data_IF_730304543825
#
_entry.id   IF_730304543825
#
_cell.length_a   1.000
_cell.length_b   1.000
_cell.length_c   1.000
_cell.angle_alpha   90.00
_cell.angle_beta   90.00
_cell.angle_gamma   90.00
#
_symmetry.space_group_name_H-M   'P 1'
#
loop_
_entity.id
_entity.type
_entity.pdbx_description
1 polymer ?
#
# COMPACT_ATOMS: atom_id res chain seq x y z
N UNK A 1 11.90 16.74 -50.48
CA UNK A 1 13.12 17.46 -50.58
C UNK A 1 13.33 17.02 -48.73
N UNK A 2 14.20 16.51 -48.33
CA UNK A 2 15.49 17.28 -48.27
C UNK A 2 15.21 17.63 -46.18
N UNK A 3 15.88 16.87 -45.25
CA UNK A 3 17.22 16.61 -45.03
C UNK A 3 17.26 16.46 -43.35
N UNK A 4 18.00 15.28 -43.05
CA UNK A 4 18.83 14.75 -42.32
C UNK A 4 18.62 15.01 -40.78
N UNK A 5 18.79 13.92 -39.74
CA UNK A 5 18.93 13.68 -38.55
C UNK A 5 20.26 14.00 -37.68
N UNK A 6 20.13 13.84 -36.64
CA UNK A 6 21.53 14.05 -35.85
C UNK A 6 21.32 12.97 -34.84
N UNK A 7 22.42 12.17 -33.91
CA UNK A 7 22.76 11.01 -33.48
C UNK A 7 23.60 11.82 -32.32
N UNK A 8 23.93 11.36 -31.11
CA UNK A 8 24.20 10.99 -29.82
C UNK A 8 23.80 9.91 -28.92
N UNK A 9 24.38 8.52 -28.82
CA UNK A 9 25.72 8.12 -28.17
C UNK A 9 25.50 7.57 -27.11
N UNK A 10 25.72 6.53 -26.61
CA UNK A 10 25.47 5.90 -25.37
C UNK A 10 26.76 5.13 -24.98
N UNK A 11 27.07 5.35 -23.91
CA UNK A 11 28.85 5.17 -23.42
C UNK A 11 28.48 3.81 -22.49
N UNK A 12 28.80 2.60 -22.78
CA UNK A 12 28.92 1.32 -22.45
C UNK A 12 30.65 0.95 -21.62
N UNK A 13 30.47 0.96 -20.68
CA UNK A 13 31.82 -0.64 -19.43
C UNK A 13 33.18 -0.10 -19.76
N UNK A 14 34.05 -0.48 -18.58
CA UNK A 14 34.05 -1.59 -18.37
C UNK A 14 34.22 -2.21 -16.96
N UNK A 15 34.16 -3.58 -16.72
CA UNK A 15 34.82 -4.34 -16.09
C UNK A 15 36.03 -4.77 -15.87
N UNK A 16 36.51 -5.20 -14.45
CA UNK A 16 37.96 -6.04 -14.39
C UNK A 16 38.02 -6.66 -12.60
N UNK A 17 37.81 -7.91 -12.74
CA UNK A 17 38.38 -8.54 -11.57
C UNK A 17 40.04 -8.84 -11.50
N UNK A 18 40.54 -8.61 -10.54
CA UNK A 18 41.49 -9.29 -9.84
C UNK A 18 42.70 -8.84 -8.57
N UNK A 19 42.84 -9.36 -7.70
CA UNK A 19 43.48 -10.54 -7.12
C UNK A 19 43.36 -10.78 -5.49
N UNK A 20 43.66 -12.24 -5.33
CA UNK A 20 43.73 -12.73 -4.49
C UNK A 20 45.13 -12.27 -3.54
N UNK A 21 45.52 -12.34 -2.42
CA UNK A 21 46.47 -12.83 -1.51
C UNK A 21 46.39 -12.51 -0.40
N UNK A 22 46.28 -14.05 0.50
CA UNK A 22 46.45 -13.98 1.66
C UNK A 22 47.52 -13.45 2.88
N UNK A 23 47.82 -13.66 3.67
CA UNK A 23 49.26 -14.23 4.61
C UNK A 23 48.38 -13.91 5.85
N UNK A 24 48.05 -14.87 6.76
CA UNK A 24 48.51 -15.09 8.15
C UNK A 24 50.61 -15.22 8.55
N UNK A 25 50.70 -14.41 9.82
CA UNK A 25 51.56 -14.70 10.70
C UNK A 25 51.59 -14.69 12.34
N UNK A 26 51.19 -15.37 13.01
CA UNK A 26 51.18 -15.28 14.14
C UNK A 26 53.07 -14.81 15.05
N UNK A 27 53.25 -14.30 15.99
CA UNK A 27 54.15 -14.70 17.19
C UNK A 27 53.67 -13.54 18.25
N UNK A 28 53.73 -13.83 19.54
CA UNK A 28 54.11 -13.80 21.04
C UNK A 28 54.90 -13.09 21.02
N UNK A 29 55.40 -11.82 22.18
CA UNK A 29 56.11 -11.85 23.54
C UNK A 29 55.72 -10.29 24.31
N UNK A 30 55.93 -11.44 25.50
CA UNK A 30 55.54 -10.54 26.92
C UNK A 30 56.97 -10.38 26.98
N UNK A 31 57.14 -10.10 28.33
CA UNK A 31 57.58 -8.82 28.77
C UNK A 31 58.64 -8.32 29.47
N UNK A 32 58.89 -7.00 30.43
CA UNK A 32 58.84 -6.78 31.82
C UNK A 32 58.84 -5.95 32.03
N UNK A 33 57.88 -6.23 33.78
CA UNK A 33 57.66 -5.08 34.95
C UNK A 33 57.75 -3.47 34.95
N UNK A 34 57.06 -3.68 35.85
CA UNK A 34 56.07 -2.34 36.62
C UNK A 34 57.25 -1.56 37.52
N UNK A 35 57.59 0.06 37.24
CA UNK A 35 57.04 -0.06 38.39
C UNK A 35 55.08 1.03 38.68
N UNK A 36 54.37 1.41 39.47
CA UNK A 36 53.37 2.24 40.38
C UNK A 36 54.41 3.23 40.77
N UNK A 37 53.66 4.42 41.24
CA UNK A 37 53.27 5.36 42.46
C UNK A 37 51.73 5.55 42.08
N UNK A 38 51.28 5.61 43.51
CA UNK A 38 50.03 6.32 43.81
C UNK A 38 50.15 8.06 43.84
N UNK A 39 49.02 8.53 43.64
CA UNK A 39 48.34 9.71 43.70
C UNK A 39 47.47 10.31 43.65
N UNK A 40 46.01 10.60 43.91
CA UNK A 40 45.01 11.47 43.70
C UNK A 40 45.67 12.69 43.06
N UNK A 41 45.45 12.85 42.13
CA UNK A 41 44.80 14.70 41.35
C UNK A 41 43.67 14.45 40.74
N UNK A 42 42.14 14.39 40.89
CA UNK A 42 41.29 14.84 40.17
C UNK A 42 41.28 16.13 39.89
N UNK A 43 41.31 16.30 38.40
CA UNK A 43 41.11 17.59 37.70
C UNK A 43 39.39 17.46 37.53
N UNK A 44 38.61 18.73 38.03
CA UNK A 44 37.26 19.00 37.83
C UNK A 44 37.14 18.68 36.15
N UNK A 45 36.46 17.72 35.34
CA UNK A 45 36.16 17.67 34.35
C UNK A 45 34.69 18.45 34.26
N UNK A 46 34.20 19.53 33.57
CA UNK A 46 33.29 20.36 33.52
C UNK A 46 32.05 19.67 33.07
N UNK A 47 31.16 19.30 33.74
CA UNK A 47 30.03 18.00 33.61
C UNK A 47 29.02 19.50 32.97
N UNK A 48 29.33 19.50 31.41
CA UNK A 48 28.03 20.22 30.69
C UNK A 48 27.34 19.75 30.96
N UNK A 49 26.27 20.49 31.79
CA UNK A 49 25.13 19.95 31.61
C UNK A 49 24.37 20.35 30.25
N UNK A 50 23.89 19.35 29.62
CA UNK A 50 22.90 18.35 28.37
C UNK A 50 21.99 20.20 28.17
N UNK A 51 21.12 20.14 29.71
CA UNK A 51 19.90 21.18 29.73
C UNK A 51 20.44 22.59 29.22
N UNK A 52 21.38 23.06 29.67
CA UNK A 52 22.11 24.31 28.93
C UNK A 52 22.43 24.53 27.78
N UNK A 53 22.87 23.58 27.21
CA UNK A 53 23.54 23.33 25.48
C UNK A 53 22.35 23.23 24.53
N UNK A 54 20.93 22.27 25.02
CA UNK A 54 19.84 22.23 24.73
C UNK A 54 18.95 23.32 24.76
N UNK A 55 18.92 24.15 25.80
CA UNK A 55 18.13 25.32 26.34
C UNK A 55 18.98 26.52 25.10
N UNK A 56 20.48 26.83 24.87
CA UNK A 56 20.90 27.79 24.07
C UNK A 56 20.68 27.40 22.79
N UNK A 57 20.37 26.54 22.37
CA UNK A 57 19.89 25.89 20.81
C UNK A 57 18.36 26.42 20.93
N UNK A 58 17.48 26.57 21.55
CA UNK A 58 15.75 26.34 21.25
C UNK A 58 15.82 27.72 21.20
N UNK A 59 16.45 29.15 22.07
CA UNK A 59 16.49 30.20 22.05
C UNK A 59 16.69 30.68 20.71
N UNK A 60 17.81 30.06 20.13
CA UNK A 60 18.35 30.44 18.28
C UNK A 60 17.40 29.96 17.53
N UNK A 61 16.52 28.99 17.53
CA UNK A 61 15.41 28.58 16.63
C UNK A 61 13.96 29.23 16.52
N UNK A 62 13.81 30.15 17.46
CA UNK A 62 12.60 31.16 17.52
C UNK A 62 12.32 32.27 16.52
N UNK A 63 13.77 32.77 16.00
CA UNK A 63 13.28 32.95 15.17
C UNK A 63 13.51 32.58 13.33
N UNK A 64 13.86 31.36 13.44
CA UNK A 64 13.22 31.03 11.62
C UNK A 64 12.37 30.65 11.68
N UNK A 65 11.18 31.10 10.63
CA UNK A 65 10.15 30.02 10.38
C UNK A 65 10.52 28.46 10.22
N UNK A 66 10.20 27.84 11.02
CA UNK A 66 10.35 26.13 11.33
C UNK A 66 8.93 25.99 10.18
N UNK A 67 9.26 24.95 9.01
CA UNK A 67 8.44 24.17 8.55
C UNK A 67 7.28 23.26 9.39
N UNK A 68 6.18 23.00 8.70
CA UNK A 68 4.75 22.54 9.67
C UNK A 68 5.41 20.87 10.48
N UNK A 69 6.35 20.58 10.46
CA UNK A 69 7.28 19.60 11.10
C UNK A 69 7.38 19.98 12.81
N UNK A 70 7.37 21.03 12.73
CA UNK A 70 7.56 21.40 14.20
C UNK A 70 6.40 21.39 15.02
N UNK A 71 5.18 21.46 14.36
CA UNK A 71 3.72 21.21 15.10
C UNK A 71 4.01 19.83 15.45
N UNK A 72 5.05 18.65 15.24
CA UNK A 72 4.73 17.57 15.54
C UNK A 72 5.55 17.26 16.71
N UNK A 73 6.75 18.22 18.07
CA UNK A 73 7.31 17.89 18.14
C UNK A 73 6.77 17.28 19.59
N UNK A 74 6.17 17.88 20.23
CA UNK A 74 5.30 17.28 21.07
C UNK A 74 4.36 16.05 21.67
N UNK A 75 4.17 15.28 20.52
CA UNK A 75 4.10 13.82 20.29
C UNK A 75 4.98 12.76 20.77
N UNK A 76 6.53 13.34 21.09
CA UNK A 76 7.32 12.71 21.00
C UNK A 76 8.13 12.36 22.25
N UNK A 77 7.69 13.49 23.01
CA UNK A 77 8.44 13.92 24.31
C UNK A 77 7.52 13.87 25.33
N UNK A 78 8.04 12.94 26.43
CA UNK A 78 7.10 12.53 27.64
C UNK A 78 5.65 11.90 27.38
N UNK A 79 5.57 10.72 27.28
CA UNK A 79 4.65 9.36 27.18
C UNK A 79 4.76 8.45 27.98
N UNK A 80 5.27 9.16 29.11
CA UNK A 80 5.02 7.91 30.56
C UNK A 80 3.47 8.32 31.29
N UNK A 81 2.36 8.94 30.57
CA UNK A 81 1.33 8.27 31.06
C UNK A 81 0.39 8.11 29.94
N UNK A 82 0.30 7.21 29.92
CA UNK A 82 -0.98 6.49 29.04
C UNK A 82 -2.44 7.01 28.97
N UNK A 83 -2.30 7.67 28.05
CA UNK A 83 -3.72 8.92 28.19
C UNK A 83 -5.31 8.15 28.19
N UNK A 84 -5.62 7.18 29.58
CA UNK A 84 -6.64 6.84 29.96
C UNK A 84 -7.26 7.90 30.62
N UNK A 85 -8.22 8.92 30.24
CA UNK A 85 -8.75 10.26 30.07
C UNK A 85 -9.69 9.96 31.37
N UNK A 86 -9.72 8.79 31.97
CA UNK A 86 -10.66 8.86 33.15
C UNK A 86 -12.05 8.93 32.83
N UNK A 87 -12.96 8.89 31.54
CA UNK A 87 -13.81 9.58 31.65
C UNK A 87 -13.60 10.91 30.70
N UNK A 88 -12.70 11.65 30.74
CA UNK A 88 -13.15 13.11 30.41
C UNK A 88 -13.63 13.42 29.06
N UNK A 89 -13.03 11.47 27.63
CA UNK A 89 -13.92 11.77 26.60
C UNK A 89 -14.83 11.37 26.15
N UNK A 90 -15.37 10.64 26.97
CA UNK A 90 -17.32 10.63 27.29
C UNK A 90 -17.37 9.16 26.35
N UNK A 91 -18.34 9.54 25.15
CA UNK A 91 -18.55 8.27 24.26
C UNK A 91 -17.11 8.22 23.31
N UNK A 92 -16.09 9.25 23.21
CA UNK A 92 -15.02 9.17 22.68
C UNK A 92 -13.79 8.03 23.32
N UNK A 93 -13.92 7.11 24.32
CA UNK A 93 -13.37 6.34 25.18
C UNK A 93 -13.88 5.05 26.03
N UNK A 94 -13.28 4.82 26.04
CA UNK A 94 -13.86 2.76 26.49
C UNK A 94 -14.13 1.75 25.33
N UNK A 95 -15.30 1.52 25.82
CA UNK A 95 -15.77 0.37 24.76
C UNK A 95 -16.61 0.91 23.52
N UNK A 96 -16.56 2.24 23.28
CA UNK A 96 -17.19 2.96 22.47
C UNK A 96 -16.79 2.97 20.95
N UNK A 97 -14.99 3.62 21.59
CA UNK A 97 -14.01 4.34 20.66
C UNK A 97 -13.32 2.54 20.05
N UNK A 98 -13.48 1.84 21.31
CA UNK A 98 -12.68 0.91 20.87
C UNK A 98 -13.83 -0.16 19.75
N UNK A 99 -14.89 -0.08 19.61
CA UNK A 99 -15.74 -0.89 18.79
C UNK A 99 -15.62 0.03 17.18
N UNK A 100 -15.08 0.81 17.35
CA UNK A 100 -14.94 1.51 16.10
C UNK A 100 -14.44 1.02 15.09
N UNK A 101 -12.90 0.85 15.65
CA UNK A 101 -12.12 -0.27 14.47
C UNK A 101 -12.86 -1.74 13.51
N UNK A 102 -13.46 -2.62 14.52
CA UNK A 102 -14.16 -3.33 14.01
C UNK A 102 -14.99 -3.57 13.29
N UNK A 103 -16.10 -2.31 13.33
CA UNK A 103 -17.17 -2.03 12.45
C UNK A 103 -16.29 -1.52 11.11
N UNK A 104 -15.19 -0.54 11.54
CA UNK A 104 -15.02 0.16 10.39
C UNK A 104 -14.17 -1.26 9.09
N UNK A 105 -13.65 -1.61 9.91
CA UNK A 105 -12.96 -3.07 9.27
C UNK A 105 -14.09 -3.99 8.67
N UNK A 106 -15.11 -4.33 9.44
CA UNK A 106 -16.16 -5.10 8.59
C UNK A 106 -16.69 -4.50 7.34
N UNK A 107 -16.64 -2.99 7.45
CA UNK A 107 -17.32 -2.10 5.93
C UNK A 107 -16.39 -2.18 5.21
N UNK A 108 -15.26 -1.75 5.65
CA UNK A 108 -13.87 -1.65 4.78
C UNK A 108 -14.04 -3.28 3.99
N UNK A 109 -14.26 -4.52 4.55
CA UNK A 109 -14.02 -5.96 4.00
C UNK A 109 -15.23 -5.86 2.71
N UNK A 110 -16.17 -5.46 3.28
CA UNK A 110 -17.32 -5.66 2.05
C UNK A 110 -17.27 -4.60 0.96
N UNK A 111 -16.69 -3.10 1.24
CA UNK A 111 -16.45 -2.28 0.15
C UNK A 111 -15.17 -2.96 -0.97
N UNK A 112 -14.29 -3.31 0.13
CA UNK A 112 -12.87 -4.30 -0.91
C UNK A 112 -13.33 -5.07 -1.85
N UNK A 113 -14.70 -6.01 -1.55
CA UNK A 113 -15.44 -6.78 -2.01
C UNK A 113 -15.97 -5.91 -3.38
N UNK A 114 -16.91 -5.10 -3.52
CA UNK A 114 -17.90 -4.11 -4.22
C UNK A 114 -16.24 -3.69 -4.95
N UNK A 115 -15.20 -3.41 -4.59
CA UNK A 115 -14.35 -2.51 -5.46
C UNK A 115 -13.79 -3.14 -6.55
N UNK A 116 -13.74 -4.88 -6.03
CA UNK A 116 -13.17 -6.16 -6.67
C UNK A 116 -14.11 -6.17 -7.82
N UNK A 117 -15.26 -6.19 -7.18
CA UNK A 117 -16.54 -6.34 -8.72
C UNK A 117 -16.55 -5.21 -9.59
N UNK A 118 -15.92 -4.24 -9.32
CA UNK A 118 -15.97 -2.65 -10.16
C UNK A 118 -15.04 -2.82 -11.31
N UNK A 119 -13.67 -3.25 -10.49
CA UNK A 119 -12.94 -3.56 -11.58
C UNK A 119 -12.85 -4.76 -12.33
N UNK A 120 -13.51 -6.11 -12.13
CA UNK A 120 -13.41 -6.79 -13.02
C UNK A 120 -14.70 -6.74 -13.95
N UNK A 121 -15.66 -5.51 -13.96
CA UNK A 121 -16.64 -4.92 -14.55
C UNK A 121 -15.92 -4.51 -15.50
N UNK A 122 -14.92 -3.48 -15.15
CA UNK A 122 -14.36 -3.02 -16.25
C UNK A 122 -13.08 -3.75 -17.03
N UNK A 123 -12.33 -4.91 -16.41
CA UNK A 123 -11.90 -5.81 -17.13
C UNK A 123 -12.62 -6.59 -18.54
N UNK A 124 -14.09 -7.22 -18.04
CA UNK A 124 -15.08 -7.19 -18.66
C UNK A 124 -15.15 -6.66 -20.19
N UNK A 125 -15.52 -5.07 -19.78
CA UNK A 125 -15.13 -4.43 -21.54
C UNK A 125 -14.12 -4.82 -21.99
N UNK A 126 -12.91 -5.07 -21.56
CA UNK A 126 -11.76 -5.14 -22.39
C UNK A 126 -12.04 -6.38 -22.92
N UNK A 127 -12.10 -7.53 -21.97
CA UNK A 127 -11.84 -8.48 -23.01
C UNK A 127 -13.03 -9.62 -23.96
N UNK A 128 -14.67 -8.61 -23.68
CA UNK A 128 -15.27 -8.50 -24.79
C UNK A 128 -15.00 -8.28 -25.99
N UNK A 129 -13.94 -7.39 -26.33
CA UNK A 129 -13.72 -6.37 -27.45
C UNK A 129 -12.87 -7.42 -27.94
N UNK A 130 -11.81 -8.43 -27.34
CA UNK A 130 -11.11 -9.31 -27.48
C UNK A 130 -11.85 -10.43 -28.42
N UNK A 131 -12.79 -10.96 -27.41
CA UNK A 131 -13.68 -12.15 -27.79
C UNK A 131 -14.99 -11.70 -28.94
N UNK A 132 -15.07 -10.32 -29.05
CA UNK A 132 -16.19 -9.88 -30.70
C UNK A 132 -14.62 -9.98 -31.99
N UNK A 133 -13.73 -9.61 -31.57
CA UNK A 133 -12.80 -9.38 -32.55
C UNK A 133 -12.51 -10.75 -33.41
N UNK A 134 -12.11 -11.49 -32.24
CA UNK A 134 -11.87 -13.19 -32.86
C UNK A 134 -12.89 -13.78 -33.14
N UNK A 135 -14.69 -13.80 -33.15
CA UNK A 135 -15.13 -14.11 -33.61
C UNK A 135 -15.52 -13.66 -34.85
N UNK A 136 -15.69 -12.24 -35.25
CA UNK A 136 -15.61 -11.49 -36.17
C UNK A 136 -14.43 -11.96 -37.53
N UNK A 137 -13.10 -12.41 -36.87
CA UNK A 137 -12.45 -13.24 -37.86
C UNK A 137 -12.91 -14.79 -38.33
N UNK A 138 -14.11 -15.46 -37.30
CA UNK A 138 -14.23 -16.46 -37.90
C UNK A 138 -15.67 -16.60 -38.87
N UNK A 139 -15.93 -15.41 -39.10
CA UNK A 139 -17.01 -15.09 -40.19
C UNK A 139 -16.51 -14.84 -41.33
N UNK A 140 -16.21 -15.50 -42.31
CA UNK A 140 -15.77 -15.23 -43.40
C UNK A 140 -16.81 -13.65 -43.66
N UNK A 141 -15.82 -12.94 -44.54
CA UNK A 141 -16.63 -11.84 -45.58
C UNK A 141 -17.35 -12.52 -46.95
N UNK A 142 -18.59 -12.33 -46.92
CA UNK A 142 -20.17 -12.97 -47.83
C UNK A 142 -18.60 -12.86 -49.04
N UNK A 143 -18.70 -13.56 -49.66
CA UNK A 143 -18.07 -13.55 -51.14
C UNK A 143 -19.37 -12.84 -52.37
N UNK A 144 -18.96 -11.83 -52.50
CA UNK A 144 -19.57 -10.89 -53.47
C UNK A 144 -19.04 -11.39 -54.80
N UNK A 145 -20.09 -11.99 -55.23
CA UNK A 145 -20.12 -12.95 -56.76
C UNK A 145 -19.84 -11.46 -57.66
N UNK A 146 -18.96 -12.00 -59.04
CA UNK A 146 -18.79 -10.70 -59.79
C UNK A 146 -20.07 -10.53 -60.28
N UNK A 147 -21.21 -10.80 -60.35
CA UNK A 147 -22.32 -10.74 -61.35
C UNK A 147 -23.49 -9.36 -60.60
N UNK A 148 -23.15 -8.85 -59.23
CA UNK A 148 -24.21 -7.77 -59.39
C UNK A 148 -25.82 -8.00 -58.75
N UNK A 149 -26.06 -9.41 -58.97
CA UNK A 149 -27.21 -10.01 -58.23
C UNK A 149 -27.19 -10.34 -56.90
N UNK A 150 -28.41 -9.85 -56.21
CA UNK A 150 -28.74 -9.69 -54.81
C UNK A 150 -28.64 -10.84 -54.47
N UNK A 151 -27.47 -11.40 -53.42
CA UNK A 151 -27.91 -12.48 -53.16
C UNK A 151 -28.99 -12.80 -52.25
N UNK A 152 -29.98 -13.97 -52.15
CA UNK A 152 -31.24 -13.86 -51.14
C UNK A 152 -31.25 -13.25 -49.73
N UNK A 153 -32.32 -13.09 -49.44
CA UNK A 153 -32.38 -11.96 -47.92
C UNK A 153 -31.49 -13.15 -47.02
N UNK A 154 -30.67 -12.65 -46.05
CA UNK A 154 -29.73 -13.31 -45.37
C UNK A 154 -31.07 -14.76 -44.69
N UNK A 155 -30.45 -15.94 -44.52
CA UNK A 155 -31.30 -16.89 -43.66
C UNK A 155 -31.20 -16.27 -42.26
N UNK A 156 -31.71 -16.51 -41.16
CA UNK A 156 -31.43 -16.41 -39.38
C UNK A 156 -30.11 -16.36 -39.34
N UNK A 157 -29.47 -14.91 -38.07
CA UNK A 157 -28.09 -14.81 -38.16
C UNK A 157 -27.62 -16.31 -37.74
N UNK A 158 -26.59 -16.26 -38.40
CA UNK A 158 -25.89 -17.64 -37.96
C UNK A 158 -25.26 -17.65 -36.29
N UNK A 159 -25.35 -18.27 -35.44
CA UNK A 159 -24.67 -18.65 -33.95
C UNK A 159 -23.63 -17.89 -33.71
N UNK A 160 -22.78 -17.61 -34.71
CA UNK A 160 -21.38 -17.18 -34.40
C UNK A 160 -22.25 -15.29 -34.38
N UNK A 161 -22.84 -14.83 -35.45
CA UNK A 161 -23.31 -13.44 -35.37
C UNK A 161 -23.70 -12.77 -34.32
N UNK A 162 -25.33 -13.90 -33.77
CA UNK A 162 -25.72 -13.54 -32.94
C UNK A 162 -25.19 -13.94 -31.61
N UNK A 163 -23.96 -14.17 -31.33
CA UNK A 163 -23.13 -14.52 -29.83
C UNK A 163 -22.31 -12.86 -30.08
N UNK A 164 -22.29 -12.57 -31.77
CA UNK A 164 -21.20 -10.92 -31.83
C UNK A 164 -22.56 -9.99 -31.19
N UNK A 165 -23.59 -9.81 -31.48
CA UNK A 165 -24.64 -9.26 -31.37
C UNK A 165 -25.11 -8.75 -30.17
N UNK A 166 -24.90 -10.41 -29.01
CA UNK A 166 -25.03 -10.33 -27.70
C UNK A 166 -24.26 -9.14 -26.98
N UNK A 167 -22.41 -9.74 -27.35
CA UNK A 167 -21.87 -9.44 -26.91
C UNK A 167 -21.24 -8.05 -26.97
N UNK A 168 -21.50 -7.81 -27.93
CA UNK A 168 -21.70 -6.24 -28.76
C UNK A 168 -22.33 -5.01 -27.39
N UNK A 169 -23.90 -6.10 -27.16
CA UNK A 169 -24.89 -4.97 -26.52
C UNK A 169 -24.64 -4.91 -25.11
N UNK A 170 -23.97 -6.52 -24.68
CA UNK A 170 -23.27 -6.51 -23.47
C UNK A 170 -22.02 -5.26 -23.09
N UNK A 171 -21.06 -5.28 -24.09
CA UNK A 171 -20.30 -4.51 -23.89
C UNK A 171 -20.67 -2.93 -24.03
N UNK A 172 -21.76 -2.77 -24.67
CA UNK A 172 -22.18 -1.32 -24.53
C UNK A 172 -22.98 -1.15 -23.13
N UNK A 173 -23.29 -2.04 -22.86
CA UNK A 173 -24.27 -1.94 -21.38
C UNK A 173 -22.92 -1.40 -20.51
N UNK A 174 -21.63 -2.76 -20.66
CA UNK A 174 -20.80 -2.18 -19.71
C UNK A 174 -20.57 -0.72 -19.26
N UNK A 175 -20.34 -0.35 -20.71
CA UNK A 175 -19.41 1.07 -20.58
C UNK A 175 -20.49 2.24 -20.10
N UNK A 176 -21.65 1.92 -20.61
CA UNK A 176 -22.74 3.23 -19.86
C UNK A 176 -22.52 2.96 -18.16
N UNK A 177 -22.33 1.61 -17.55
CA UNK A 177 -21.97 1.00 -16.09
C UNK A 177 -20.65 2.22 -15.87
N UNK A 178 -19.35 2.91 -16.62
CA UNK A 178 -18.78 3.84 -16.32
C UNK A 178 -17.78 3.15 -15.08
N UNK A 179 -17.41 1.66 -15.06
CA UNK A 179 -16.79 1.20 -13.95
C UNK A 179 -15.37 1.15 -14.28
N UNK A 180 -14.55 1.88 -14.96
CA UNK A 180 -13.14 2.68 -14.85
C UNK A 180 -13.21 3.61 -13.60
N UNK A 181 -13.73 4.39 -14.14
CA UNK A 181 -13.90 5.59 -12.63
C UNK A 181 -14.38 5.18 -11.51
N UNK A 182 -15.40 4.68 -11.31
CA UNK A 182 -16.07 3.69 -10.59
C UNK A 182 -15.00 3.26 -9.09
N UNK A 183 -13.98 2.36 -10.24
CA UNK A 183 -13.25 1.49 -9.52
C UNK A 183 -12.14 2.28 -9.37
N UNK A 184 -11.85 3.21 -10.05
CA UNK A 184 -10.49 4.28 -9.67
C UNK A 184 -11.30 4.84 -8.04
N UNK A 185 -12.03 5.72 -8.11
CA UNK A 185 -12.88 6.46 -6.78
C UNK A 185 -12.98 5.51 -5.72
N UNK A 186 -13.14 4.20 -5.79
CA UNK A 186 -13.70 3.19 -4.63
C UNK A 186 -11.98 2.54 -4.47
N UNK A 187 -11.34 2.53 -5.04
CA UNK A 187 -9.97 1.87 -4.90
C UNK A 187 -9.16 3.30 -3.73
N UNK A 188 -9.27 4.20 -4.30
CA UNK A 188 -9.03 5.80 -3.99
C UNK A 188 -9.42 6.08 -2.05
N UNK A 189 -10.67 5.83 -2.28
CA UNK A 189 -11.67 5.71 -0.86
C UNK A 189 -11.04 4.92 -0.21
N UNK A 190 -11.36 3.43 -0.95
CA UNK A 190 -10.58 2.34 0.47
C UNK A 190 -9.00 2.33 0.59
N UNK A 191 -8.21 2.99 -0.22
CA UNK A 191 -6.70 3.16 0.59
C UNK A 191 -6.66 4.64 1.26
N UNK A 192 -7.43 5.76 1.11
CA UNK A 192 -7.23 6.29 2.55
C UNK A 192 -7.93 6.22 3.72
N UNK A 193 -9.07 5.66 3.88
CA UNK A 193 -9.31 4.89 4.89
C UNK A 193 -9.23 4.00 5.17
N UNK A 194 -8.49 2.88 4.31
CA UNK A 194 -7.56 1.97 4.97
C UNK A 194 -6.18 1.87 5.39
N UNK A 195 -5.53 2.90 5.42
CA UNK A 195 -4.65 3.41 5.87
C UNK A 195 -4.64 4.34 7.36
N UNK A 196 -5.81 5.60 7.61
CA UNK A 196 -6.01 6.07 8.45
C UNK A 196 -6.81 4.74 9.42
N UNK A 197 -7.19 3.48 9.22
CA UNK A 197 -7.54 3.08 10.10
C UNK A 197 -6.34 2.05 10.82
N UNK A 198 -5.30 1.54 10.02
CA UNK A 198 -4.00 0.81 10.06
C UNK A 198 -2.97 1.91 10.90
N UNK A 199 -2.91 2.98 10.46
CA UNK A 199 -2.42 3.92 11.31
C UNK A 199 -3.00 4.51 12.74
N UNK A 200 -4.32 4.45 12.63
CA UNK A 200 -4.97 5.10 13.35
C UNK A 200 -5.33 3.97 14.56
N UNK A 201 -5.74 2.69 14.24
CA UNK A 201 -6.01 1.72 15.30
C UNK A 201 -4.53 1.48 15.70
N UNK A 202 -3.41 1.72 15.38
CA UNK A 202 -2.09 1.29 16.46
C UNK A 202 -1.74 2.34 16.89
N UNK A 203 -2.59 3.83 16.59
CA UNK A 203 -1.78 4.68 17.15
C UNK A 203 -2.66 4.86 18.72
N UNK A 204 -3.83 4.39 18.66
CA UNK A 204 -5.34 4.65 19.55
C UNK A 204 -4.93 3.47 20.62
N UNK A 205 -4.05 2.32 20.17
CA UNK A 205 -3.52 1.21 21.22
C UNK A 205 -2.49 1.75 21.96
N UNK A 206 -1.55 2.32 21.16
CA UNK A 206 -0.43 2.86 21.77
C UNK A 206 -1.00 3.98 22.99
N UNK A 207 -2.00 4.89 22.66
CA UNK A 207 -2.31 6.01 23.42
C UNK A 207 -2.95 5.52 24.57
N UNK A 208 -3.70 4.66 24.22
CA UNK A 208 -5.25 3.60 25.35
C UNK A 208 -3.61 3.02 26.94
N UNK A 209 -2.63 2.30 26.17
CA UNK A 209 -1.89 1.33 26.64
C UNK A 209 -0.53 1.70 27.06
N UNK A 210 0.27 2.60 26.12
CA UNK A 210 1.81 3.09 26.33
C UNK A 210 2.52 1.98 25.61
N UNK A 211 1.88 1.28 24.91
CA UNK A 211 2.46 -0.13 23.99
C UNK A 211 1.80 -0.53 23.13
N UNK A 212 1.89 -1.42 22.27
CA UNK A 212 1.58 -1.86 21.00
C UNK A 212 1.45 -3.14 21.32
N UNK A 213 0.13 -3.79 20.77
CA UNK A 213 0.54 -5.33 20.99
C UNK A 213 0.54 -6.29 19.92
N UNK A 214 2.02 -6.36 19.53
CA UNK A 214 2.76 -7.22 18.10
C UNK A 214 1.48 -8.59 18.02
N UNK A 215 0.68 -8.96 17.12
CA UNK A 215 0.05 -10.12 17.21
C UNK A 215 -0.23 -10.25 15.72
N UNK A 216 -0.49 -11.56 15.40
CA UNK A 216 -1.25 -11.96 14.03
C UNK A 216 -2.00 -10.88 13.19
N UNK A 217 -2.98 -10.38 14.12
CA UNK A 217 -3.67 -9.30 13.58
C UNK A 217 -3.32 -8.07 13.02
N UNK A 218 -2.64 -7.25 13.90
CA UNK A 218 -2.00 -6.14 13.55
C UNK A 218 -0.70 -6.54 12.40
N UNK A 219 -0.12 -7.62 12.80
CA UNK A 219 0.90 -8.07 11.37
C UNK A 219 0.44 -7.72 10.02
N UNK A 220 -1.06 -8.90 9.76
CA UNK A 220 -1.90 -8.89 8.53
C UNK A 220 -2.62 -7.72 8.33
N UNK A 221 -3.31 -6.64 9.44
CA UNK A 221 -3.41 -5.44 8.97
C UNK A 221 -2.60 -4.43 8.22
N UNK A 222 -1.60 -4.62 8.89
CA UNK A 222 0.33 -4.13 8.29
C UNK A 222 0.71 -4.29 6.90
N UNK A 223 0.56 -5.60 6.45
CA UNK A 223 0.79 -6.17 5.38
C UNK A 223 -0.69 -5.84 4.31
N UNK A 224 -2.05 -6.17 4.57
CA UNK A 224 -2.68 -5.40 3.67
C UNK A 224 -2.82 -4.21 3.62
N UNK A 225 -1.98 -3.40 4.50
CA UNK A 225 -1.82 -1.56 4.10
C UNK A 225 -0.92 -1.48 3.17
N UNK A 226 0.23 -2.24 3.40
CA UNK A 226 1.06 -2.44 2.49
C UNK A 226 0.53 -3.31 0.95
N UNK A 227 0.14 -4.40 0.68
CA UNK A 227 -0.49 -4.37 -0.17
C UNK A 227 -1.14 -3.28 -0.72
N UNK A 228 -2.64 -2.86 -0.37
CA UNK A 228 -3.11 -1.59 -1.11
C UNK A 228 -1.82 -0.39 -1.71
N UNK A 229 -0.91 -0.05 -1.32
CA UNK A 229 0.04 0.87 -1.53
C UNK A 229 0.39 0.34 -2.95
N UNK A 230 1.27 -1.13 -2.89
CA UNK A 230 1.51 -1.66 -3.69
C UNK A 230 0.78 -1.86 -5.11
N UNK A 231 -1.09 -2.35 -5.09
CA UNK A 231 -1.57 -2.28 -5.96
C UNK A 231 -1.71 -0.69 -6.53
N UNK A 232 -1.79 0.28 -5.89
CA UNK A 232 -2.14 1.31 -6.26
C UNK A 232 -0.93 2.61 -6.95
N UNK A 233 -0.11 1.94 -6.55
CA UNK A 233 1.26 2.24 -7.29
C UNK A 233 1.78 1.67 -8.65
N UNK A 234 0.53 0.79 -9.08
CA UNK A 234 0.63 0.00 -10.16
C UNK A 234 -0.20 0.93 -11.24
N UNK A 235 -1.05 1.81 -10.63
CA UNK A 235 -1.88 2.65 -11.74
C UNK A 235 -1.64 3.30 -12.65
N UNK A 236 -0.51 4.57 -12.80
CA UNK A 236 0.23 4.89 -14.39
C UNK A 236 0.29 3.90 -14.56
N UNK A 237 0.95 2.65 -14.90
CA UNK A 237 1.46 1.94 -15.96
C UNK A 237 0.41 1.00 -16.44
N UNK A 238 -0.92 1.01 -15.55
CA UNK A 238 -2.14 0.15 -15.69
C UNK A 238 -2.90 0.85 -17.17
N UNK A 239 -3.01 2.30 -16.52
CA UNK A 239 -3.65 3.28 -17.49
C UNK A 239 -3.15 3.23 -18.72
N UNK A 240 -1.15 3.18 -19.03
CA UNK A 240 -0.49 3.09 -19.83
C UNK A 240 -0.74 1.87 -20.77
N UNK A 241 -1.89 0.96 -20.62
CA UNK A 241 -1.78 -0.42 -20.96
C UNK A 241 -1.12 -1.81 -20.84
N UNK A 242 -0.29 -1.39 -19.74
CA UNK A 242 0.76 -2.51 -19.25
C UNK A 242 -0.46 -4.12 -18.79
N UNK A 243 -0.17 -4.76 -19.48
CA UNK A 243 -1.12 -6.25 -18.85
C UNK A 243 -0.72 -6.53 -17.91
N UNK A 244 0.78 -6.73 -17.48
CA UNK A 244 1.59 -7.17 -16.65
C UNK A 244 1.37 -6.28 -15.14
N UNK A 245 1.55 -5.38 -15.41
CA UNK A 245 0.66 -4.34 -14.02
C UNK A 245 -0.67 -4.37 -13.50
N UNK A 246 -1.75 -4.75 -14.52
CA UNK A 246 -3.03 -4.93 -14.57
C UNK A 246 -2.87 -6.63 -13.81
N UNK A 247 -2.11 -7.23 -14.22
CA UNK A 247 -2.24 -8.82 -13.88
C UNK A 247 -1.80 -8.48 -12.25
N UNK A 248 -0.80 -8.25 -12.44
CA UNK A 248 -0.15 -8.06 -10.81
C UNK A 248 -0.84 -7.45 -9.84
N UNK A 249 -1.62 -6.25 -10.28
CA UNK A 249 -2.98 -5.32 -9.24
C UNK A 249 -3.93 -6.36 -8.77
N UNK A 250 -4.15 -7.30 -9.61
CA UNK A 250 -5.12 -8.78 -9.29
C UNK A 250 -4.85 -9.06 -8.52
N UNK A 251 -2.99 -9.76 -8.52
CA UNK A 251 -3.12 -10.72 -7.92
C UNK A 251 -2.86 -10.03 -5.95
N UNK A 252 -2.31 -8.94 -5.93
CA UNK A 252 -2.07 -8.38 -4.89
C UNK A 252 -3.46 -8.00 -4.20
N UNK A 253 -4.56 -7.70 -4.97
CA UNK A 253 -5.79 -7.71 -4.28
C UNK A 253 -6.50 -8.88 -4.07
N UNK A 254 -5.75 -10.09 -4.54
CA UNK A 254 -6.54 -11.47 -4.25
C UNK A 254 -5.86 -11.67 -3.07
N UNK A 255 -4.62 -11.48 -2.63
CA UNK A 255 -3.94 -12.07 -1.71
C UNK A 255 -4.09 -11.11 -0.71
N UNK A 256 -4.60 -9.69 -0.67
CA UNK A 256 -5.06 -8.53 0.35
C UNK A 256 -6.73 -9.44 1.15
N UNK A 257 -7.55 -9.88 -0.06
CA UNK A 257 -8.44 -10.40 0.24
C UNK A 257 -8.85 -11.58 0.84
N UNK A 258 -7.53 -12.55 0.57
CA UNK A 258 -7.47 -13.82 1.48
C UNK A 258 -6.92 -13.32 3.10
N UNK A 259 -5.85 -12.11 2.68
CA UNK A 259 -5.31 -12.00 4.00
C UNK A 259 -6.80 -11.51 5.25
N UNK A 260 -7.56 -9.98 3.99
CA UNK A 260 -8.53 -10.00 5.24
C UNK A 260 -9.67 -11.12 5.94
N UNK A 261 -9.89 -11.60 4.96
CA UNK A 261 -10.74 -13.44 5.56
C UNK A 261 -10.05 -14.24 6.39
N UNK A 262 -8.75 -14.17 6.32
CA UNK A 262 -7.22 -14.83 7.46
C UNK A 262 -7.42 -13.81 8.83
N UNK A 263 -7.59 -12.98 8.79
CA UNK A 263 -7.49 -11.69 9.97
C UNK A 263 -9.12 -12.05 10.44
N UNK A 264 -9.93 -12.66 10.00
CA UNK A 264 -10.93 -12.17 10.82
C UNK A 264 -11.56 -12.98 12.45
N UNK A 265 -11.26 -14.22 12.01
CA UNK A 265 -11.31 -14.80 13.38
C UNK A 265 -10.71 -14.30 14.72
N UNK A 266 -9.08 -14.02 14.46
CA UNK A 266 -8.15 -13.05 15.27
C UNK A 266 -9.47 -11.57 15.48
N UNK A 267 -9.64 -10.71 14.91
CA UNK A 267 -10.61 -9.67 14.68
C UNK A 267 -11.42 -10.26 15.87
N UNK A 268 -12.16 -11.12 16.08
CA UNK A 268 -13.49 -11.73 16.63
C UNK A 268 -12.50 -11.95 18.00
N UNK A 269 -12.07 -12.41 18.26
CA UNK A 269 -10.92 -12.58 19.19
C UNK A 269 -10.87 -11.28 20.18
N UNK A 270 -10.45 -10.43 19.71
CA UNK A 270 -9.72 -9.38 20.06
C UNK A 270 -11.20 -8.44 20.41
N UNK A 271 -12.69 -8.53 19.80
CA UNK A 271 -13.42 -7.77 20.34
C UNK A 271 -14.10 -8.53 21.12
N UNK A 272 -13.97 -9.89 21.58
CA UNK A 272 -14.27 -11.03 22.99
C UNK A 272 -13.82 -9.76 23.87
N UNK A 273 -12.48 -10.27 24.17
CA UNK A 273 -10.88 -9.09 24.60
C UNK A 273 -11.52 -7.73 24.91
N UNK A 274 -12.16 -6.80 24.10
CA UNK A 274 -12.78 -5.67 24.46
C UNK A 274 -13.95 -6.10 24.99
N UNK A 275 -15.15 -6.65 24.68
CA UNK A 275 -16.16 -6.67 25.43
C UNK A 275 -15.43 -7.10 27.18
N UNK A 276 -14.73 -8.02 27.65
CA UNK A 276 -13.86 -8.24 28.65
C UNK A 276 -13.44 -7.76 29.61
N UNK A 277 -12.90 -6.48 29.10
CA UNK A 277 -11.82 -6.04 29.82
C UNK A 277 -12.41 -4.33 29.56
N UNK A 278 -13.30 -4.04 28.69
CA UNK A 278 -13.74 -2.18 28.64
C UNK A 278 -14.99 -2.54 28.93
N UNK A 279 -15.47 -0.87 29.28
CA UNK A 279 -16.62 -0.48 29.61
C UNK A 279 -17.58 0.40 28.81
N UNK A 280 -18.30 0.82 28.82
CA UNK A 280 -18.93 1.80 28.16
C UNK A 280 -18.64 2.91 28.94
N UNK A 281 -18.68 4.18 28.76
CA UNK A 281 -18.34 5.30 29.39
C UNK A 281 -19.96 5.36 30.64
#
# INVERSE_FOLDING_TARGET
MATTPSLLRSSVLPSSNLHRHASRIHCSLLPPSLPTPSSNTQLPIPIVNPHKLIAGAVTHLRSASLPLAAAALPFFLDTKDAVAAGGEFGLLEGRSLALVHPIVMGGLFFYTLWAGYLGWQWRRVRTIQSEISELKKQVKPAAVTPDGSPAAPPAAPSPVESKIQQLTEERKELLKGGFRDKHHDAGSILLAFGVLESVGGGLNTWLRTGKLFPGPHLFAGSAITVLWALAAALVPAMQKGNETARNLHIALNVANVLLFVWQIPTGLDIVLKVFEFTKWP
#
